data_IF_198305524483
#
_entry.id   IF_198305524483
#
_cell.length_a   1.000
_cell.length_b   1.000
_cell.length_c   1.000
_cell.angle_alpha   90.00
_cell.angle_beta   90.00
_cell.angle_gamma   90.00
#
_symmetry.space_group_name_H-M   'P 1'
#
loop_
_entity.id
_entity.type
_entity.pdbx_description
1 polymer ?
#
# COMPACT_ATOMS: atom_id res chain seq x y z
N UNK A 1 19.87 -35.72 49.55
CA UNK A 1 18.69 -36.80 49.32
C UNK A 1 18.14 -36.21 48.10
N UNK A 2 18.17 -36.99 47.34
CA UNK A 2 17.78 -36.86 46.17
C UNK A 2 15.72 -36.84 45.74
N UNK A 3 15.30 -36.19 45.41
CA UNK A 3 14.31 -36.49 44.54
C UNK A 3 13.79 -35.94 43.05
N UNK A 4 13.76 -36.21 42.03
CA UNK A 4 13.11 -35.77 41.00
C UNK A 4 11.94 -36.10 40.71
N UNK A 5 11.27 -35.12 40.30
CA UNK A 5 9.63 -34.87 40.12
C UNK A 5 9.82 -34.86 38.13
N UNK A 6 9.17 -35.93 37.69
CA UNK A 6 9.02 -36.15 36.25
C UNK A 6 8.02 -35.56 36.03
N UNK A 7 7.81 -34.48 35.09
CA UNK A 7 6.64 -34.05 34.40
C UNK A 7 6.23 -34.84 33.41
N UNK A 8 4.58 -35.16 33.34
CA UNK A 8 4.28 -36.04 32.02
C UNK A 8 3.78 -35.11 30.95
N UNK A 9 3.89 -35.24 30.07
CA UNK A 9 3.25 -34.74 29.38
C UNK A 9 1.72 -35.36 28.55
N UNK A 10 0.71 -34.76 29.18
CA UNK A 10 -0.33 -35.20 28.43
C UNK A 10 -0.53 -34.91 26.84
N UNK A 11 -0.63 -35.74 26.21
CA UNK A 11 -0.89 -35.38 24.63
C UNK A 11 -2.80 -35.74 24.69
N UNK A 12 -3.39 -34.87 24.91
CA UNK A 12 -4.94 -35.42 24.25
C UNK A 12 -4.89 -35.14 22.45
N UNK A 13 -5.18 -36.32 22.39
CA UNK A 13 -6.03 -36.73 21.30
C UNK A 13 -7.15 -36.10 20.65
N UNK A 14 -7.45 -35.26 20.18
CA UNK A 14 -8.93 -35.25 19.96
C UNK A 14 -8.95 -36.03 18.35
N UNK A 15 -9.91 -37.03 18.29
CA UNK A 15 -10.85 -37.84 17.60
C UNK A 15 -11.65 -37.15 16.85
N UNK A 16 -11.70 -36.55 15.83
CA UNK A 16 -12.45 -35.59 15.23
C UNK A 16 -13.40 -37.40 14.42
N UNK A 17 -14.56 -36.87 14.29
CA UNK A 17 -15.18 -38.18 13.73
C UNK A 17 -14.73 -37.81 11.65
N UNK A 18 -14.36 -39.14 11.61
CA UNK A 18 -14.60 -39.01 9.87
C UNK A 18 -15.87 -39.31 9.73
N UNK A 19 -16.20 -38.06 8.62
CA UNK A 19 -17.34 -38.60 7.75
C UNK A 19 -16.79 -39.31 6.37
N UNK A 20 -17.09 -40.86 6.61
CA UNK A 20 -16.80 -41.16 5.34
C UNK A 20 -17.94 -40.44 4.20
N UNK A 21 -16.27 -40.27 3.17
CA UNK A 21 -17.26 -40.18 2.01
C UNK A 21 -17.92 -40.57 1.02
N UNK A 22 -19.13 -40.87 0.52
CA UNK A 22 -19.44 -41.85 -0.64
C UNK A 22 -18.96 -41.74 -2.06
N UNK A 23 -17.94 -42.29 -2.15
CA UNK A 23 -17.43 -42.40 -3.66
C UNK A 23 -18.08 -42.02 -4.96
N UNK A 24 -19.47 -41.92 -4.78
CA UNK A 24 -20.53 -42.19 -5.78
C UNK A 24 -21.51 -40.98 -6.19
N UNK A 25 -21.11 -39.84 -5.30
CA UNK A 25 -22.43 -38.78 -5.23
C UNK A 25 -21.31 -37.62 -6.27
N UNK A 26 -21.43 -37.66 -7.65
CA UNK A 26 -21.36 -37.20 -8.68
C UNK A 26 -21.71 -35.33 -8.35
N UNK A 27 -21.96 -34.73 -7.83
CA UNK A 27 -22.50 -33.15 -7.42
C UNK A 27 -22.06 -32.75 -6.62
N UNK A 28 -20.60 -33.07 -5.91
CA UNK A 28 -19.79 -32.31 -4.89
C UNK A 28 -18.61 -31.71 -5.76
N UNK A 29 -18.77 -30.65 -6.68
CA UNK A 29 -17.23 -30.27 -7.15
C UNK A 29 -16.06 -30.41 -6.33
N UNK A 30 -14.99 -30.87 -6.38
CA UNK A 30 -13.90 -31.15 -5.72
C UNK A 30 -13.71 -29.79 -5.56
N UNK A 31 -13.18 -29.59 -4.22
CA UNK A 31 -13.05 -28.38 -3.28
C UNK A 31 -11.29 -28.77 -3.61
N UNK A 32 -11.05 -28.08 -4.42
CA UNK A 32 -9.20 -28.12 -4.26
C UNK A 32 -9.16 -27.64 -2.83
N UNK A 33 -8.66 -28.29 -2.00
CA UNK A 33 -7.88 -27.84 -0.68
C UNK A 33 -6.37 -27.08 -1.45
N UNK A 34 -6.30 -26.17 -1.44
CA UNK A 34 -5.13 -25.11 -1.96
C UNK A 34 -4.31 -25.35 -0.90
N UNK A 35 -3.18 -26.02 -1.02
CA UNK A 35 -2.07 -25.97 0.01
C UNK A 35 -1.76 -24.85 -0.11
N UNK A 36 -1.42 -24.08 1.08
CA UNK A 36 -0.76 -22.51 1.13
C UNK A 36 0.31 -22.48 0.48
N UNK A 37 1.00 -23.42 0.48
CA UNK A 37 2.60 -23.95 0.30
C UNK A 37 2.52 -23.63 -1.75
N UNK A 38 1.13 -23.38 -2.12
CA UNK A 38 1.37 -22.96 -3.65
C UNK A 38 1.94 -22.31 -4.11
N UNK A 39 1.00 -21.25 -3.49
CA UNK A 39 1.42 -19.31 -3.57
C UNK A 39 2.89 -18.50 -3.94
N UNK A 40 2.89 -18.19 -4.35
CA UNK A 40 4.92 -17.59 -3.86
C UNK A 40 4.11 -15.92 -3.19
N UNK A 41 3.56 -15.81 -1.99
CA UNK A 41 3.81 -14.46 -1.58
C UNK A 41 5.43 -14.07 -0.63
N UNK A 42 5.51 -13.38 -1.50
CA UNK A 42 7.37 -12.99 -1.32
C UNK A 42 7.76 -11.69 -1.32
N UNK A 43 6.80 -10.66 -1.28
CA UNK A 43 6.83 -9.39 -1.83
C UNK A 43 7.14 -8.81 0.19
N UNK A 44 8.08 -7.86 0.24
CA UNK A 44 7.98 -7.31 1.43
C UNK A 44 7.31 -6.44 1.37
N UNK A 45 7.33 -5.65 2.38
CA UNK A 45 7.04 -4.13 2.75
C UNK A 45 7.12 -2.98 1.91
N UNK A 46 6.00 -2.17 1.21
CA UNK A 46 6.89 -0.75 1.12
C UNK A 46 7.63 -0.26 2.12
N UNK A 47 8.29 0.30 1.65
CA UNK A 47 9.01 1.51 2.34
C UNK A 47 8.43 2.64 2.40
N UNK A 48 7.27 2.98 1.57
CA UNK A 48 6.69 4.47 1.20
C UNK A 48 4.96 4.26 1.97
N UNK A 49 4.66 2.98 2.30
CA UNK A 49 3.40 2.67 2.56
C UNK A 49 3.00 3.02 4.35
N UNK A 50 2.69 3.99 4.79
CA UNK A 50 2.01 4.52 6.21
C UNK A 50 0.43 4.60 6.64
N UNK A 51 0.28 5.00 7.39
CA UNK A 51 -0.94 5.68 8.06
C UNK A 51 -0.61 6.74 9.16
N UNK A 52 -1.69 7.63 8.77
CA UNK A 52 -1.95 8.57 9.94
C UNK A 52 -2.78 8.02 10.99
N UNK A 53 -2.13 7.73 12.17
CA UNK A 53 -3.13 7.01 12.83
C UNK A 53 -2.77 7.30 14.66
N UNK A 54 -3.74 7.51 14.98
CA UNK A 54 -3.54 7.06 16.76
C UNK A 54 -3.96 5.50 17.17
N UNK A 55 -2.97 4.65 17.07
CA UNK A 55 -3.16 3.02 17.23
C UNK A 55 -4.36 2.65 18.91
N UNK A 56 -5.39 2.21 18.27
CA UNK A 56 -6.12 2.12 19.73
C UNK A 56 -5.80 0.87 20.48
N UNK A 57 -5.72 0.30 19.92
CA UNK A 57 -5.42 -1.05 20.31
C UNK A 57 -4.38 -2.27 19.64
N UNK A 58 -4.06 -3.32 20.12
CA UNK A 58 -3.15 -4.50 19.68
C UNK A 58 -3.32 -5.24 18.30
N UNK A 59 -4.90 -5.41 18.19
CA UNK A 59 -5.72 -5.84 16.80
C UNK A 59 -5.17 -4.71 15.73
N UNK A 60 -5.35 -3.84 16.18
CA UNK A 60 -4.91 -2.41 14.89
C UNK A 60 -3.68 -2.55 14.18
N UNK A 61 -2.16 -3.03 15.22
CA UNK A 61 -1.37 -3.25 14.95
C UNK A 61 -1.10 -4.83 13.99
N UNK A 62 -1.82 -5.77 14.61
CA UNK A 62 -2.02 -7.11 14.06
C UNK A 62 -2.65 -7.35 12.69
N UNK A 63 -3.88 -6.06 12.13
CA UNK A 63 -4.00 -6.24 11.12
C UNK A 63 -3.49 -5.10 10.02
N UNK A 64 -2.48 -4.52 10.54
CA UNK A 64 -2.10 -3.13 9.37
C UNK A 64 -0.93 -3.42 9.36
N UNK A 65 -0.32 -3.78 11.09
CA UNK A 65 1.40 -3.87 10.75
C UNK A 65 1.74 -5.21 9.54
N UNK A 66 1.50 -5.79 8.96
CA UNK A 66 2.26 -6.26 8.18
C UNK A 66 2.20 -5.77 6.54
N UNK A 67 1.64 -4.72 6.20
CA UNK A 67 1.88 -3.74 5.14
C UNK A 67 2.01 -2.28 5.48
N UNK A 68 2.36 -2.02 7.00
CA UNK A 68 2.59 -0.41 7.26
C UNK A 68 3.96 -0.48 7.47
N UNK A 69 4.66 0.64 7.31
CA UNK A 69 6.13 0.61 7.43
C UNK A 69 6.46 1.95 8.30
N UNK A 70 5.38 3.06 8.13
CA UNK A 70 5.65 4.51 9.03
C UNK A 70 4.22 4.39 9.22
N UNK A 71 4.48 5.29 10.73
CA UNK A 71 3.12 6.09 10.90
C UNK A 71 3.41 7.34 11.86
N UNK A 72 2.22 8.00 12.36
CA UNK A 72 1.97 9.41 12.93
C UNK A 72 1.20 9.66 13.19
N UNK A 73 1.08 10.15 14.79
CA UNK A 73 -0.12 10.40 15.00
C UNK A 73 -0.60 11.80 15.87
N UNK A 74 -0.15 12.54 15.26
CA UNK A 74 -0.17 14.23 15.39
C UNK A 74 0.79 14.92 16.81
N UNK A 75 1.21 13.75 17.38
CA UNK A 75 2.17 14.06 18.96
C UNK A 75 3.03 13.73 18.25
N UNK A 76 3.97 14.59 19.84
CA UNK A 76 5.45 14.09 19.54
C UNK A 76 6.07 13.01 19.93
N UNK A 77 5.32 11.86 20.41
CA UNK A 77 5.15 10.60 20.78
C UNK A 77 4.27 9.46 20.51
N UNK A 78 4.63 8.25 20.95
CA UNK A 78 3.13 7.24 21.00
C UNK A 78 2.80 7.07 22.50
N UNK A 79 2.00 6.11 22.68
CA UNK A 79 1.94 5.56 24.31
C UNK A 79 3.38 4.40 24.29
N UNK A 80 3.67 4.43 25.56
CA UNK A 80 5.21 3.49 25.84
C UNK A 80 4.67 2.40 25.47
N UNK A 81 3.03 1.61 26.09
CA UNK A 81 2.74 0.41 25.94
C UNK A 81 2.79 -0.19 24.34
N UNK A 82 2.94 0.61 23.52
CA UNK A 82 2.67 0.46 22.26
C UNK A 82 4.09 0.19 21.91
N UNK A 83 5.53 0.50 22.43
CA UNK A 83 6.76 -0.08 22.10
C UNK A 83 6.31 -1.58 21.38
N UNK A 84 6.53 -1.86 21.73
CA UNK A 84 6.28 -3.97 21.44
C UNK A 84 6.17 -3.95 19.99
N UNK A 85 4.71 -3.23 19.85
CA UNK A 85 4.29 -4.01 18.71
C UNK A 85 4.61 -2.83 17.48
N UNK A 86 5.50 -1.51 17.80
CA UNK A 86 5.68 -1.09 17.02
C UNK A 86 7.17 -1.68 16.29
N UNK A 87 7.64 -2.59 17.51
CA UNK A 87 9.29 -3.21 17.27
C UNK A 87 8.32 -4.44 16.72
N UNK A 88 7.75 -5.39 17.11
CA UNK A 88 7.22 -6.60 16.42
C UNK A 88 6.43 -5.71 14.96
N UNK A 89 6.41 -4.97 14.37
CA UNK A 89 5.99 -4.75 13.03
C UNK A 89 6.69 -4.30 11.94
N UNK A 90 7.77 -3.71 12.90
CA UNK A 90 8.80 -2.75 12.10
C UNK A 90 8.31 -1.35 11.65
N UNK A 91 7.95 -1.15 12.31
CA UNK A 91 6.86 0.25 11.84
C UNK A 91 7.53 1.18 12.35
N UNK A 92 8.14 2.38 11.62
CA UNK A 92 9.10 3.23 11.81
C UNK A 92 7.91 4.74 12.27
N UNK A 93 7.68 4.86 13.73
CA UNK A 93 7.48 5.96 13.86
C UNK A 93 7.75 7.27 13.68
N UNK A 94 7.20 8.70 13.43
CA UNK A 94 7.58 10.13 12.86
C UNK A 94 6.86 10.99 14.58
N UNK A 95 7.72 11.62 14.88
CA UNK A 95 7.16 12.33 15.66
C UNK A 95 6.60 14.10 14.97
N UNK A 96 5.73 14.89 15.30
CA UNK A 96 5.26 16.05 14.45
C UNK A 96 5.14 17.02 15.71
N UNK A 97 5.98 18.38 15.40
CA UNK A 97 5.57 19.51 16.08
C UNK A 97 4.12 19.98 15.18
N UNK A 98 3.13 19.87 16.01
CA UNK A 98 1.98 20.23 15.20
C UNK A 98 1.51 21.84 15.34
N UNK A 99 2.22 22.21 16.40
CA UNK A 99 2.16 24.16 16.07
C UNK A 99 3.22 24.45 16.65
N UNK A 100 3.50 25.34 17.11
CA UNK A 100 5.05 26.05 17.98
C UNK A 100 4.29 25.55 20.02
N UNK A 101 3.37 24.82 20.26
CA UNK A 101 3.24 24.24 21.26
C UNK A 101 3.44 22.75 21.12
N UNK A 102 5.06 22.68 21.59
CA UNK A 102 5.10 20.84 21.52
C UNK A 102 6.32 20.60 22.35
N UNK A 103 6.43 19.48 22.78
CA UNK A 103 7.61 19.02 24.11
C UNK A 103 8.55 18.51 23.13
N UNK A 104 9.99 19.50 23.35
CA UNK A 104 10.99 19.26 22.43
C UNK A 104 12.07 17.91 23.34
N UNK A 105 11.73 17.91 24.79
CA UNK A 105 11.65 16.83 25.69
C UNK A 105 11.24 15.27 24.98
N UNK A 106 9.94 15.05 25.18
CA UNK A 106 9.34 14.21 24.51
C UNK A 106 9.88 13.62 23.05
N UNK A 107 10.12 14.65 22.12
CA UNK A 107 10.81 14.41 20.87
C UNK A 107 12.22 13.74 21.21
N UNK A 108 12.97 14.32 21.64
CA UNK A 108 14.43 14.21 22.38
C UNK A 108 14.46 12.81 22.85
N UNK A 109 13.84 12.24 23.85
CA UNK A 109 13.73 10.94 24.12
C UNK A 109 13.64 10.10 23.28
N UNK A 110 12.37 10.05 22.80
CA UNK A 110 11.95 9.23 21.71
C UNK A 110 13.21 8.94 20.70
N UNK A 111 14.10 9.76 20.22
CA UNK A 111 15.07 9.80 19.60
C UNK A 111 16.42 9.40 20.27
N UNK A 112 16.72 9.37 20.95
CA UNK A 112 17.46 8.50 22.08
C UNK A 112 17.32 7.07 22.24
N UNK A 113 16.04 6.61 22.88
CA UNK A 113 15.68 5.21 22.47
C UNK A 113 15.77 4.57 20.71
N UNK A 114 15.45 5.45 20.21
CA UNK A 114 15.52 4.98 18.76
C UNK A 114 16.81 5.28 17.35
N UNK A 115 17.49 5.79 18.38
CA UNK A 115 19.36 6.37 17.77
C UNK A 115 19.62 5.59 16.10
N UNK A 116 18.84 4.32 16.23
CA UNK A 116 19.76 3.55 15.15
C UNK A 116 19.03 3.65 13.86
N UNK A 117 17.64 4.16 14.00
CA UNK A 117 17.07 4.35 12.70
C UNK A 117 17.21 5.76 11.74
N UNK A 118 17.03 6.18 10.62
CA UNK A 118 16.82 7.30 10.30
C UNK A 118 15.72 8.06 10.90
N UNK A 119 16.36 8.95 11.48
CA UNK A 119 15.01 9.85 12.12
C UNK A 119 14.70 10.81 11.52
N UNK A 120 13.40 11.54 11.36
CA UNK A 120 12.49 12.42 10.54
C UNK A 120 11.48 13.14 11.72
N UNK A 121 11.23 14.19 11.45
CA UNK A 121 10.65 15.27 12.23
C UNK A 121 9.59 15.95 11.01
N UNK A 122 8.26 15.71 11.58
CA UNK A 122 7.18 16.65 10.72
C UNK A 122 7.06 17.98 11.36
N UNK A 123 6.86 18.68 10.57
CA UNK A 123 7.04 20.66 11.03
C UNK A 123 5.34 20.25 11.42
N UNK A 124 4.76 21.98 11.15
CA UNK A 124 2.96 21.96 11.52
C UNK A 124 2.29 21.69 10.55
N UNK A 125 0.96 20.94 11.27
CA UNK A 125 0.09 20.60 11.37
C UNK A 125 -0.97 21.67 10.26
N UNK A 126 -0.88 21.62 8.75
CA UNK A 126 -1.93 22.55 8.21
C UNK A 126 -1.98 23.71 8.70
N UNK A 127 -0.88 24.47 8.76
CA UNK A 127 -0.83 25.88 9.17
C UNK A 127 -1.54 27.02 8.21
N UNK A 128 -2.14 26.64 6.95
CA UNK A 128 -3.03 27.35 6.29
C UNK A 128 -4.21 27.10 6.37
N UNK A 129 -4.52 26.33 7.20
CA UNK A 129 -6.23 26.14 7.73
C UNK A 129 -6.40 26.91 9.04
N UNK A 130 -7.85 27.60 9.03
CA UNK A 130 -8.17 28.54 10.31
C UNK A 130 -8.08 27.49 11.44
N UNK A 131 -8.86 26.26 11.07
CA UNK A 131 -9.12 25.49 12.10
C UNK A 131 -8.12 24.18 12.29
N UNK A 132 -6.88 24.15 12.34
CA UNK A 132 -5.83 23.81 12.32
C UNK A 132 -4.43 24.55 13.41
N UNK A 133 -3.73 24.59 12.60
CA UNK A 133 -2.20 25.36 12.98
C UNK A 133 -2.39 26.80 13.17
N UNK A 134 -3.30 27.41 12.17
CA UNK A 134 -3.77 28.51 11.96
C UNK A 134 -2.72 29.81 11.49
N UNK A 135 -1.55 29.37 11.09
CA UNK A 135 -0.39 30.50 11.18
C UNK A 135 -0.25 30.54 9.60
N UNK A 136 -0.05 32.18 9.68
CA UNK A 136 0.78 32.56 8.09
C UNK A 136 2.54 32.22 8.06
N UNK A 137 2.84 32.35 6.87
CA UNK A 137 4.28 31.98 7.13
C UNK A 137 5.40 32.82 8.04
N UNK A 138 5.02 33.70 7.74
CA UNK A 138 5.43 34.96 9.10
C UNK A 138 5.46 34.24 10.54
N UNK A 139 4.24 33.72 11.40
CA UNK A 139 4.33 33.20 12.23
C UNK A 139 5.03 32.06 12.59
N UNK A 140 4.67 31.39 11.51
CA UNK A 140 5.20 30.18 11.52
C UNK A 140 6.83 29.93 11.42
N UNK A 141 7.18 31.12 10.77
CA UNK A 141 8.82 30.97 10.39
C UNK A 141 9.76 31.70 12.43
N UNK A 142 8.46 32.36 12.78
CA UNK A 142 8.88 32.99 14.05
C UNK A 142 9.13 31.68 14.64
N UNK A 143 9.10 30.68 15.00
CA UNK A 143 9.30 29.93 15.45
C UNK A 143 10.21 28.47 14.97
N UNK A 144 10.53 28.57 13.90
CA UNK A 144 10.83 27.42 13.02
C UNK A 144 12.14 27.20 13.40
N UNK A 145 13.02 28.16 14.08
CA UNK A 145 14.77 27.88 14.25
C UNK A 145 14.61 27.27 15.61
N UNK A 146 13.70 27.00 16.74
CA UNK A 146 13.47 25.75 17.44
C UNK A 146 12.95 24.37 16.87
N UNK A 147 12.38 24.47 15.98
CA UNK A 147 11.93 23.31 15.14
C UNK A 147 12.72 22.66 14.67
N UNK A 148 14.10 23.36 13.87
CA UNK A 148 15.22 22.97 13.25
C UNK A 148 16.27 22.31 14.37
N UNK A 149 16.66 23.62 15.51
CA UNK A 149 17.36 23.02 16.76
C UNK A 149 17.23 21.68 17.31
N UNK A 150 15.64 21.28 17.09
CA UNK A 150 15.37 19.77 17.16
C UNK A 150 15.81 18.81 16.79
N UNK A 151 15.84 18.72 15.06
CA UNK A 151 15.82 17.85 14.03
C UNK A 151 17.11 18.05 14.15
N UNK A 152 18.14 18.94 14.02
CA UNK A 152 19.02 19.14 14.24
C UNK A 152 20.11 18.55 15.40
N UNK A 153 19.95 18.59 16.64
CA UNK A 153 20.03 17.80 17.90
C UNK A 153 19.86 16.72 17.69
N UNK A 154 19.16 15.72 16.91
CA UNK A 154 18.61 14.60 17.23
C UNK A 154 18.64 13.57 15.99
N UNK A 155 19.54 14.22 14.79
CA UNK A 155 20.05 14.10 13.66
C UNK A 155 18.72 13.55 12.71
N UNK A 156 17.93 14.13 13.16
CA UNK A 156 16.67 13.98 12.56
C UNK A 156 16.12 14.60 10.75
N UNK A 157 15.73 14.26 9.65
CA UNK A 157 15.48 15.00 8.62
C UNK A 157 14.69 15.89 8.77
N UNK A 158 14.34 16.92 8.90
CA UNK A 158 13.00 18.17 9.40
C UNK A 158 12.25 18.12 7.67
N UNK A 159 10.44 17.66 7.74
CA UNK A 159 10.10 17.84 6.92
C UNK A 159 8.77 19.09 6.97
N UNK A 160 8.84 19.80 5.81
CA UNK A 160 7.96 21.18 5.90
C UNK A 160 6.75 20.84 7.17
N UNK A 161 6.42 22.08 7.14
CA UNK A 161 4.60 22.62 7.42
C UNK A 161 3.65 21.65 6.32
N UNK A 162 3.22 20.70 6.99
CA UNK A 162 1.87 19.96 6.14
C UNK A 162 1.33 20.70 5.62
N UNK A 163 0.73 21.05 4.13
CA UNK A 163 -0.15 21.55 3.43
C UNK A 163 -1.67 21.03 2.98
N UNK A 164 -2.11 21.75 3.06
CA UNK A 164 -3.50 21.52 2.63
C UNK A 164 -4.46 22.43 1.63
N UNK A 165 -5.70 22.59 0.92
CA UNK A 165 -5.90 23.28 0.34
C UNK A 165 -5.99 24.69 0.86
N UNK A 166 -6.67 25.12 1.97
CA UNK A 166 -6.27 26.69 2.23
C UNK A 166 -7.39 27.23 2.32
N UNK A 167 -8.24 27.49 3.97
CA UNK A 167 -8.75 28.69 4.29
C UNK A 167 -8.00 29.82 4.79
N UNK A 168 -6.84 30.20 4.85
CA UNK A 168 -6.19 31.52 5.69
C UNK A 168 -6.21 32.22 4.69
N UNK A 169 -6.82 33.26 5.11
CA UNK A 169 -6.59 34.73 4.07
C UNK A 169 -5.54 35.31 3.41
N UNK A 170 -5.48 35.33 2.40
CA UNK A 170 -4.23 36.02 1.46
C UNK A 170 -4.01 34.66 0.94
N UNK A 171 -3.83 33.13 1.02
CA UNK A 171 -3.24 32.18 0.82
C UNK A 171 -4.47 30.98 0.23
N UNK A 172 -4.31 30.92 -1.63
CA UNK A 172 -5.39 30.50 -2.15
C UNK A 172 -4.79 28.62 -2.30
N UNK A 173 -3.03 28.08 -2.23
CA UNK A 173 -2.92 27.18 -2.08
C UNK A 173 -1.77 27.01 -1.04
N UNK A 174 -1.42 25.70 -1.16
CA UNK A 174 -0.36 25.40 -0.01
C UNK A 174 1.23 26.02 -0.84
N UNK A 175 0.87 25.65 -2.08
CA UNK A 175 2.32 26.00 -2.91
C UNK A 175 2.48 27.70 -2.46
N UNK A 176 1.63 28.13 -2.15
CA UNK A 176 1.59 29.85 -2.31
C UNK A 176 2.47 30.27 -0.87
N UNK A 177 1.67 29.36 0.33
CA UNK A 177 1.90 29.58 1.54
C UNK A 177 3.59 29.15 1.74
N UNK A 178 3.67 27.74 1.37
CA UNK A 178 5.14 27.28 1.33
C UNK A 178 6.27 28.09 0.76
N UNK A 179 6.21 28.95 -0.59
CA UNK A 179 6.83 29.98 -1.33
C UNK A 179 7.42 31.36 -0.42
N UNK A 180 6.13 31.66 0.22
CA UNK A 180 6.32 33.12 1.26
C UNK A 180 7.11 32.03 2.55
N UNK A 181 6.89 31.36 2.99
CA UNK A 181 7.62 30.49 4.07
C UNK A 181 9.25 30.22 3.78
N UNK A 182 9.07 29.99 2.39
CA UNK A 182 10.92 29.57 2.27
C UNK A 182 11.18 30.76 1.85
N UNK A 183 10.70 31.77 1.93
CA UNK A 183 11.50 32.99 1.77
C UNK A 183 12.19 34.09 3.71
N UNK A 184 11.44 33.60 4.53
CA UNK A 184 11.81 33.35 5.84
C UNK A 184 12.54 32.87 6.38
N UNK A 185 12.55 31.34 6.09
CA UNK A 185 13.76 30.33 6.71
C UNK A 185 14.43 29.89 5.65
N UNK A 186 15.27 29.28 6.24
CA UNK A 186 16.44 28.77 5.77
C UNK A 186 15.69 27.19 4.78
N UNK A 187 16.10 27.26 3.05
CA UNK A 187 15.30 26.37 2.70
C UNK A 187 16.12 24.78 2.67
N UNK A 188 17.43 25.09 2.77
CA UNK A 188 17.77 24.05 3.04
C UNK A 188 18.40 23.00 4.62
N UNK A 189 17.59 23.92 5.35
CA UNK A 189 17.00 22.88 6.92
C UNK A 189 15.85 22.12 6.66
N UNK A 190 15.27 21.97 5.83
CA UNK A 190 13.82 21.31 5.24
C UNK A 190 14.20 20.70 4.35
N UNK A 191 14.33 18.79 4.64
CA UNK A 191 14.68 17.76 4.04
C UNK A 191 13.37 17.33 2.80
N UNK A 192 12.35 17.76 3.31
CA UNK A 192 10.67 17.09 2.17
C UNK A 192 9.44 18.10 2.69
N UNK A 193 8.63 18.04 1.31
CA UNK A 193 7.34 18.94 1.63
C UNK A 193 6.61 17.41 1.94
N UNK A 194 5.24 18.38 3.08
CA UNK A 194 4.46 17.40 3.64
C UNK A 194 3.51 18.42 2.77
N UNK A 195 2.10 17.21 2.57
CA UNK A 195 0.99 17.44 1.82
C UNK A 195 -0.12 17.02 2.23
N UNK A 196 -1.28 16.94 2.50
CA UNK A 196 -2.44 16.38 2.95
C UNK A 196 -3.82 17.05 1.39
N UNK A 197 -4.16 15.25 1.52
CA UNK A 197 -4.73 16.27 -0.21
C UNK A 197 -5.95 14.73 -0.02
N UNK A 198 -7.32 15.49 0.01
CA UNK A 198 -8.69 14.58 0.14
C UNK A 198 -9.59 15.28 -1.29
N UNK A 199 -9.32 15.08 -1.89
CA UNK A 199 -9.70 14.93 -3.26
C UNK A 199 -10.48 13.49 -3.61
N UNK A 200 -11.84 13.82 -4.17
CA UNK A 200 -12.31 12.04 -4.69
C UNK A 200 -11.92 11.59 -5.98
N UNK A 201 -11.15 11.97 -6.69
CA UNK A 201 -10.37 11.56 -7.40
C UNK A 201 -8.78 11.49 -7.57
N UNK A 202 -9.07 10.35 -8.18
CA UNK A 202 -7.25 9.83 -7.91
C UNK A 202 -6.45 10.57 -9.26
N UNK A 203 -6.84 11.00 -10.07
CA UNK A 203 -6.26 12.27 -10.99
C UNK A 203 -6.19 13.39 -10.33
N UNK A 204 -7.08 14.11 -9.68
CA UNK A 204 -6.73 15.39 -9.23
C UNK A 204 -6.40 15.33 -7.94
N UNK A 205 -6.06 14.60 -6.98
CA UNK A 205 -5.26 14.07 -5.87
C UNK A 205 -3.71 14.33 -6.09
N UNK A 206 -3.33 12.84 -7.36
CA UNK A 206 -2.30 13.36 -7.68
C UNK A 206 -1.51 14.41 -8.78
N UNK A 207 -2.45 15.04 -9.70
CA UNK A 207 -2.48 16.02 -10.41
C UNK A 207 -1.68 17.45 -9.17
N UNK A 208 -2.65 17.48 -7.71
CA UNK A 208 -2.01 18.58 -7.00
C UNK A 208 -0.81 18.20 -6.39
N UNK A 209 -0.64 16.76 -5.95
CA UNK A 209 0.18 16.64 -5.63
C UNK A 209 1.50 16.96 -6.58
N UNK A 210 1.92 16.65 -7.89
CA UNK A 210 2.85 17.35 -8.59
C UNK A 210 3.24 18.36 -8.49
N UNK A 211 2.21 19.79 -7.93
CA UNK A 211 2.47 21.06 -7.93
C UNK A 211 3.52 21.43 -6.81
N UNK A 212 3.52 20.57 -5.84
CA UNK A 212 5.17 20.44 -4.94
C UNK A 212 5.88 19.94 -5.81
N UNK A 213 6.44 19.85 -6.47
CA UNK A 213 7.51 19.40 -7.08
C UNK A 213 8.98 20.39 -7.42
N UNK A 214 8.14 21.79 -7.58
CA UNK A 214 8.53 22.77 -7.62
C UNK A 214 9.43 23.33 -6.58
N UNK A 215 9.72 22.26 -5.25
CA UNK A 215 10.50 22.57 -4.18
C UNK A 215 11.52 22.09 -4.47
N UNK A 216 11.70 21.37 -5.65
CA UNK A 216 12.94 20.04 -5.56
C UNK A 216 13.41 19.43 -4.49
N UNK A 217 12.41 18.65 -3.61
CA UNK A 217 12.30 18.31 -2.36
C UNK A 217 11.59 16.74 -2.58
N UNK A 218 12.12 15.80 -1.50
CA UNK A 218 11.17 14.70 -1.60
C UNK A 218 9.44 15.10 -0.88
N UNK A 219 9.03 14.54 -1.59
CA UNK A 219 7.76 14.40 -0.94
C UNK A 219 6.95 13.31 -0.20
N UNK A 220 6.10 14.13 0.67
CA UNK A 220 5.28 12.94 1.99
C UNK A 220 3.64 13.69 1.67
N UNK A 221 3.14 12.67 1.01
CA UNK A 221 1.95 12.86 1.58
C UNK A 221 1.43 12.01 2.81
N UNK A 222 1.54 13.28 3.49
CA UNK A 222 1.44 12.85 4.92
C UNK A 222 -0.11 12.41 5.40
N UNK A 223 -1.44 12.68 4.49
CA UNK A 223 -3.05 12.36 4.71
C UNK A 223 -3.12 12.50 3.11
N UNK A 224 -4.19 11.04 2.77
CA UNK A 224 -4.90 11.06 1.59
C UNK A 224 -5.99 10.76 1.84
N UNK A 225 -7.12 10.76 1.29
CA UNK A 225 -8.36 9.75 1.32
C UNK A 225 -9.31 10.53 -0.10
N UNK A 226 -10.23 9.55 -0.61
CA UNK A 226 -10.92 10.66 -1.31
C UNK A 226 -12.30 11.06 0.12
N UNK A 227 -12.58 12.05 -0.12
CA UNK A 227 -12.87 12.91 0.80
C UNK A 227 -14.96 12.92 -0.05
N UNK A 228 -15.10 14.62 0.41
CA UNK A 228 -16.47 14.48 -0.34
C UNK A 228 -16.59 13.83 -1.14
N UNK A 229 -18.02 13.42 -2.18
CA UNK A 229 -18.26 13.10 -2.98
C UNK A 229 -18.24 11.51 -3.18
N UNK A 230 -17.20 11.15 -2.50
CA UNK A 230 -16.92 9.99 -2.10
C UNK A 230 -18.27 8.94 -2.23
N UNK A 231 -19.00 8.40 -3.03
CA UNK A 231 -20.14 7.78 -2.47
C UNK A 231 -20.83 6.38 -2.58
N UNK A 232 -19.37 5.50 -2.50
CA UNK A 232 -19.65 4.40 -1.93
C UNK A 232 -18.09 3.29 -1.54
N UNK A 233 -18.16 2.21 -0.96
CA UNK A 233 -17.09 1.83 -0.78
C UNK A 233 -15.80 1.38 -2.16
N UNK A 234 -17.12 0.78 -3.35
CA UNK A 234 -16.11 0.46 -4.75
C UNK A 234 -15.48 1.49 -4.88
N UNK A 235 -16.00 3.25 -4.71
CA UNK A 235 -15.31 4.20 -5.08
C UNK A 235 -13.94 4.64 -4.52
N UNK A 236 -14.04 4.22 -3.21
CA UNK A 236 -13.24 4.51 -2.29
C UNK A 236 -12.01 3.35 -2.27
N UNK A 237 -12.24 1.98 -3.04
CA UNK A 237 -11.44 1.07 -3.33
C UNK A 237 -10.88 1.57 -4.35
N UNK A 238 -11.50 2.30 -5.92
CA UNK A 238 -11.06 2.20 -7.18
C UNK A 238 -9.90 3.65 -6.99
N UNK A 239 -10.43 4.63 -6.68
CA UNK A 239 -9.31 5.67 -5.77
C UNK A 239 -7.81 5.35 -4.93
N UNK A 240 -8.13 4.57 -3.73
CA UNK A 240 -6.98 3.79 -3.05
C UNK A 240 -6.06 3.44 -3.97
N UNK A 241 -6.44 2.28 -5.12
CA UNK A 241 -6.21 1.66 -5.98
C UNK A 241 -5.08 2.32 -7.30
N UNK A 242 -6.12 3.47 -7.64
CA UNK A 242 -4.96 4.56 -8.98
C UNK A 242 -3.84 4.94 -7.95
N UNK A 243 -4.52 5.51 -6.27
CA UNK A 243 -3.48 6.46 -5.79
C UNK A 243 -1.97 5.77 -5.54
N UNK A 244 -2.01 4.25 -5.08
CA UNK A 244 -1.18 3.61 -4.20
C UNK A 244 -0.33 3.33 -5.89
N UNK A 245 -0.83 2.55 -6.79
CA UNK A 245 -0.15 1.99 -7.97
C UNK A 245 0.35 3.25 -8.47
N UNK A 246 0.10 4.37 -8.38
CA UNK A 246 1.17 5.88 -9.52
C UNK A 246 2.06 6.37 -7.95
N UNK A 247 1.63 6.16 -6.89
CA UNK A 247 2.79 6.81 -5.41
C UNK A 247 4.41 5.73 -5.10
N UNK A 248 3.55 4.67 -5.57
CA UNK A 248 4.39 3.64 -5.48
C UNK A 248 5.74 3.73 -6.67
N UNK A 249 5.13 3.93 -7.43
CA UNK A 249 6.30 4.03 -8.97
C UNK A 249 6.76 5.64 -8.57
N UNK A 250 6.10 7.03 -8.07
CA UNK A 250 7.00 8.15 -8.11
C UNK A 250 8.34 8.40 -7.48
N UNK A 251 9.04 8.78 -8.46
CA UNK A 251 10.84 8.28 -7.64
C UNK A 251 10.87 9.99 -6.66
N UNK A 252 9.91 10.95 -6.84
CA UNK A 252 10.25 12.50 -6.07
C UNK A 252 9.31 11.88 -4.65
N UNK A 253 8.59 10.84 -4.76
CA UNK A 253 7.72 10.60 -3.42
C UNK A 253 8.31 9.95 -2.39
N UNK A 254 8.96 9.92 -1.33
CA UNK A 254 9.13 9.22 -0.05
C UNK A 254 8.36 8.31 0.43
N UNK A 255 7.38 8.97 1.01
CA UNK A 255 6.26 8.26 1.58
C UNK A 255 4.86 9.11 1.51
N UNK A 256 4.08 8.23 1.56
CA UNK A 256 2.46 8.37 1.68
C UNK A 256 1.78 7.46 3.24
N UNK A 257 0.95 8.56 3.32
CA UNK A 257 0.03 7.66 4.48
C UNK A 257 -1.40 7.71 4.42
N UNK A 258 -2.22 6.78 4.47
CA UNK A 258 -3.61 6.51 4.52
C UNK A 258 -4.11 7.34 5.67
N UNK A 259 -5.43 8.37 5.32
CA UNK A 259 -6.13 8.78 6.62
C UNK A 259 -7.59 8.57 6.25
N UNK A 260 -8.44 7.89 7.31
CA UNK A 260 -7.99 7.31 8.68
C UNK A 260 -7.87 5.34 9.09
N UNK A 261 -7.04 4.90 9.42
CA UNK A 261 -7.41 3.35 9.49
C UNK A 261 -8.88 3.34 10.02
N UNK A 262 -9.49 4.22 11.12
CA UNK A 262 -10.56 4.09 11.88
C UNK A 262 -11.54 5.30 12.34
N UNK A 263 -12.71 5.64 11.32
CA UNK A 263 -13.22 6.79 10.69
C UNK A 263 -13.97 6.93 9.90
N UNK A 264 -14.64 7.51 9.32
CA UNK A 264 -15.12 7.61 8.17
C UNK A 264 -15.94 6.74 7.54
N UNK A 265 -16.89 6.31 8.49
CA UNK A 265 -18.07 5.11 8.06
C UNK A 265 -19.32 5.37 7.30
N UNK A 266 -20.07 4.76 6.50
CA UNK A 266 -20.65 5.14 5.24
C UNK A 266 -21.92 5.85 6.23
N UNK A 267 -22.50 6.15 7.60
CA UNK A 267 -23.47 6.91 8.17
C UNK A 267 -23.00 8.02 8.53
N UNK A 268 -21.62 8.43 8.18
CA UNK A 268 -20.94 9.37 8.38
C UNK A 268 -20.74 10.55 7.74
N UNK A 269 -19.64 11.94 7.47
CA UNK A 269 -19.93 13.37 6.96
C UNK A 269 -18.74 12.84 5.61
N UNK A 270 -17.60 11.92 6.28
CA UNK A 270 -16.26 11.39 5.80
C UNK A 270 -16.81 9.72 5.26
N UNK A 271 -17.01 9.72 3.88
CA UNK A 271 -17.34 8.50 3.94
C UNK A 271 -16.69 7.47 3.71
N UNK A 272 -16.51 5.93 3.68
CA UNK A 272 -15.80 5.00 3.40
C UNK A 272 -14.24 5.36 3.36
N UNK A 273 -13.28 5.88 3.99
CA UNK A 273 -12.00 5.99 4.59
C UNK A 273 -11.83 4.67 5.05
N UNK A 274 -12.62 4.10 6.28
CA UNK A 274 -12.48 2.96 7.49
C UNK A 274 -11.65 2.20 6.72
N UNK A 275 -9.86 1.34 6.59
CA UNK A 275 -9.82 0.38 6.85
C UNK A 275 -9.68 -1.01 7.52
N UNK A 276 -10.16 -0.70 8.92
CA UNK A 276 -10.45 -1.23 10.19
C UNK A 276 -12.24 -1.34 10.40
N UNK A 277 -12.63 -2.21 10.47
CA UNK A 277 -14.30 -2.69 11.05
C UNK A 277 -14.33 -1.69 12.92
N UNK A 278 -15.68 -0.74 12.67
CA UNK A 278 -15.78 0.39 13.90
C UNK A 278 -16.10 -0.72 15.31
N UNK A 279 -16.65 -2.35 15.34
CA UNK A 279 -16.88 -2.86 16.31
C UNK A 279 -16.29 -4.51 16.01
N UNK A 280 -16.24 -4.61 17.33
CA UNK A 280 -15.86 -6.32 17.50
C UNK A 280 -16.85 -7.24 16.73
N UNK A 281 -16.27 -8.38 16.49
CA UNK A 281 -14.70 -8.87 16.37
C UNK A 281 -13.75 -7.84 15.32
N UNK A 282 -12.71 -7.33 15.43
CA UNK A 282 -11.83 -6.15 14.56
C UNK A 282 -11.34 -6.84 13.12
N UNK A 283 -11.74 -6.47 12.25
CA UNK A 283 -10.74 -7.07 11.09
C UNK A 283 -10.90 -5.68 10.01
N UNK A 284 -10.38 -6.24 8.91
CA UNK A 284 -10.18 -5.32 7.64
C UNK A 284 -11.75 -5.60 6.94
N UNK A 285 -12.04 -4.11 7.04
CA UNK A 285 -12.70 -3.41 5.68
C UNK A 285 -12.52 -4.15 4.42
N UNK A 286 -13.43 -4.05 3.61
CA UNK A 286 -12.89 -4.24 2.01
C UNK A 286 -11.96 -3.54 1.69
N UNK A 287 -11.55 -1.94 1.84
CA UNK A 287 -10.26 -1.02 1.60
C UNK A 287 -9.56 -1.77 2.36
N UNK A 288 -9.92 -2.03 3.69
CA UNK A 288 -8.23 -2.71 4.94
C UNK A 288 -8.09 -3.78 4.10
N UNK A 289 -8.49 -4.62 3.41
CA UNK A 289 -8.20 -5.55 2.79
C UNK A 289 -7.32 -5.56 1.65
N UNK A 290 -7.75 -4.15 0.86
CA UNK A 290 -7.18 -4.16 -0.55
C UNK A 290 -5.72 -3.10 0.01
N UNK A 291 -5.87 -2.15 0.95
CA UNK A 291 -4.80 -1.65 1.36
C UNK A 291 -3.47 -2.29 1.46
N UNK A 292 -3.98 -3.77 2.74
CA UNK A 292 -2.69 -4.79 3.18
C UNK A 292 -1.97 -5.27 2.27
N UNK A 293 -3.16 -6.00 0.59
CA UNK A 293 -2.47 -6.77 0.08
C UNK A 293 -2.20 -6.61 -1.23
N UNK A 294 -2.66 -5.14 -1.76
CA UNK A 294 -1.88 -4.76 -2.91
C UNK A 294 -0.40 -4.80 -2.57
N UNK A 295 0.21 -4.96 -3.92
CA UNK A 295 1.51 -4.81 -4.33
C UNK A 295 2.16 -3.55 -3.74
N UNK A 296 3.33 -4.29 -3.38
CA UNK A 296 4.65 -3.05 -2.31
C UNK A 296 5.57 -2.73 -3.49
N UNK A 297 5.40 -3.40 -4.83
CA UNK A 297 6.33 -2.78 -5.78
C UNK A 297 7.38 -3.51 -5.46
N UNK A 298 7.98 -4.38 -4.87
CA UNK A 298 8.82 -5.08 -4.21
C UNK A 298 9.94 -5.12 -5.33
N UNK A 299 11.22 -4.61 -5.76
CA UNK A 299 11.70 -4.60 -6.93
C UNK A 299 13.07 -6.25 -7.04
N UNK A 300 13.15 -6.48 -5.36
CA UNK A 300 13.84 -7.43 -4.94
C UNK A 300 13.07 -8.86 -5.05
N UNK A 301 11.98 -8.76 -5.20
CA UNK A 301 10.88 -10.02 -5.38
C UNK A 301 11.69 -10.52 -6.62
N UNK A 302 12.01 -11.87 -6.60
CA UNK A 302 12.11 -12.87 -7.90
C UNK A 302 11.46 -14.16 -7.77
N UNK A 303 10.17 -14.00 -8.77
CA UNK A 303 9.38 -15.27 -8.27
C UNK A 303 9.86 -16.95 -8.43
N UNK A 304 9.58 -17.91 -8.44
CA UNK A 304 10.48 -19.35 -8.77
C UNK A 304 8.86 -19.80 -9.73
N UNK A 305 9.43 -20.56 -10.81
CA UNK A 305 8.92 -21.43 -11.15
C UNK A 305 8.25 -22.47 -11.09
N UNK A 306 6.64 -23.11 -10.92
CA UNK A 306 6.59 -23.73 -10.35
C UNK A 306 5.41 -23.55 -9.28
N UNK A 307 4.87 -22.24 -8.95
CA UNK A 307 4.53 -21.73 -7.75
C UNK A 307 3.32 -20.44 -9.01
N UNK A 308 2.01 -20.60 -7.78
CA UNK A 308 0.91 -19.38 -8.14
C UNK A 308 1.68 -18.15 -7.77
N UNK A 309 1.85 -17.52 -8.88
CA UNK A 309 2.28 -16.00 -8.51
C UNK A 309 0.62 -15.08 -8.68
N UNK A 310 0.19 -14.31 -7.42
CA UNK A 310 -1.04 -13.99 -7.47
C UNK A 310 -0.44 -12.30 -8.32
N UNK A 311 -1.63 -12.34 -9.02
CA UNK A 311 -2.02 -11.45 -10.35
C UNK A 311 -1.79 -9.35 -9.89
N UNK A 312 -1.76 -9.52 -8.66
CA UNK A 312 -1.96 -8.10 -8.13
C UNK A 312 -0.40 -7.80 -7.21
N UNK A 313 0.56 -8.87 -7.23
CA UNK A 313 2.03 -9.24 -6.80
C UNK A 313 2.99 -8.64 -8.20
N UNK A 314 2.75 -7.44 -9.15
CA UNK A 314 3.14 -7.25 -10.24
C UNK A 314 4.76 -6.36 -9.22
N UNK A 315 5.66 -5.77 -9.48
CA UNK A 315 6.62 -5.03 -9.35
C UNK A 315 6.78 -3.25 -9.98
N UNK A 316 5.56 -3.45 -11.43
CA UNK A 316 5.81 -2.35 -11.80
C UNK A 316 4.06 -2.35 -12.56
N UNK A 317 3.64 -1.32 -12.86
CA UNK A 317 2.45 -1.49 -13.76
C UNK A 317 2.41 -0.34 -14.63
N UNK A 318 1.22 -0.69 -15.82
CA UNK A 318 1.15 1.00 -16.37
C UNK A 318 0.22 2.01 -15.20
N UNK A 319 0.48 3.09 -15.93
CA UNK A 319 0.35 4.23 -15.24
C UNK A 319 -0.26 5.27 -16.72
N UNK A 320 -1.36 5.64 -16.91
CA UNK A 320 -1.54 6.38 -17.98
C UNK A 320 -1.67 8.05 -17.84
N UNK A 321 -1.79 9.01 -18.33
CA UNK A 321 -1.84 10.18 -18.00
C UNK A 321 -2.83 10.67 -17.50
N UNK A 322 -4.11 9.63 -17.53
CA UNK A 322 -5.10 10.10 -16.65
C UNK A 322 -4.91 9.37 -15.29
N UNK A 323 -3.74 8.98 -14.76
CA UNK A 323 -3.23 7.70 -13.73
C UNK A 323 -4.48 6.76 -13.69
N UNK A 324 -4.75 6.31 -14.71
CA UNK A 324 -6.02 5.06 -14.89
C UNK A 324 -4.57 3.74 -14.59
N UNK A 325 -5.00 3.11 -13.87
CA UNK A 325 -3.90 1.68 -13.85
C UNK A 325 -4.62 0.34 -13.92
N UNK A 326 -3.79 -0.88 -13.59
CA UNK A 326 -4.93 -1.98 -13.54
C UNK A 326 -5.54 -1.89 -12.14
N UNK A 327 -6.56 -2.38 -12.29
CA UNK A 327 -7.56 -2.18 -10.76
C UNK A 327 -7.44 -3.28 -10.16
N UNK A 328 -7.09 -3.09 -8.90
CA UNK A 328 -7.28 -4.35 -7.83
C UNK A 328 -8.62 -4.81 -7.11
N UNK A 329 -9.40 -5.45 -6.93
CA UNK A 329 -10.71 -5.89 -6.41
C UNK A 329 -10.13 -7.07 -5.24
N UNK A 330 -11.15 -7.03 -4.24
CA UNK A 330 -11.15 -8.53 -3.86
C UNK A 330 -11.51 -9.46 -4.47
N UNK A 331 -11.34 -10.66 -4.46
CA UNK A 331 -10.83 -11.65 -5.41
C UNK A 331 -12.82 -13.01 -5.06
N UNK A 332 -12.79 -13.05 -6.22
CA UNK A 332 -14.45 -13.81 -6.51
C UNK A 332 -14.18 -15.04 -6.56
N UNK A 333 -12.63 -15.57 -7.06
CA UNK A 333 -12.31 -17.03 -7.01
C UNK A 333 -12.21 -17.54 -5.57
N UNK A 334 -12.15 -18.95 -5.47
CA UNK A 334 -11.76 -19.78 -4.46
C UNK A 334 -10.53 -19.56 -4.27
N UNK A 335 -10.21 -19.18 -3.13
CA UNK A 335 -8.72 -18.84 -2.41
C UNK A 335 -7.75 -17.90 -3.05
N UNK A 336 -8.49 -17.10 -3.57
CA UNK A 336 -7.88 -15.70 -3.98
C UNK A 336 -7.49 -15.00 -3.09
N UNK A 337 -6.99 -13.93 -2.88
CA UNK A 337 -7.22 -12.79 -1.42
C UNK A 337 -7.37 -10.92 -2.50
N UNK A 338 -7.13 -11.03 -3.17
CA UNK A 338 -7.39 -9.86 -4.56
C UNK A 338 -7.07 -10.49 -5.64
N UNK A 339 -7.50 -10.11 -6.88
CA UNK A 339 -7.48 -10.03 -8.28
C UNK A 339 -7.28 -8.56 -9.05
N UNK A 340 -7.28 -8.83 -10.16
CA UNK A 340 -6.97 -8.00 -11.37
C UNK A 340 -8.29 -7.95 -11.52
N UNK A 341 -9.04 -6.65 -12.10
CA UNK A 341 -10.58 -6.75 -11.62
C UNK A 341 -10.74 -5.71 -13.23
N UNK A 342 -10.24 -6.55 -14.06
CA UNK A 342 -10.40 -6.18 -15.45
C UNK A 342 -9.07 -5.53 -16.09
N UNK A 343 -8.31 -6.12 -16.64
CA UNK A 343 -7.08 -5.49 -17.08
C UNK A 343 -7.41 -5.00 -18.91
N UNK A 344 -7.54 -3.47 -18.35
CA UNK A 344 -7.91 -3.16 -19.85
C UNK A 344 -6.87 -2.88 -20.83
N UNK A 345 -7.17 -2.41 -22.36
CA UNK A 345 -6.59 -2.79 -23.78
C UNK A 345 -5.04 -1.63 -23.48
N UNK A 346 -4.05 -2.23 -23.64
CA UNK A 346 -2.92 -2.36 -23.19
C UNK A 346 -2.20 -1.69 -21.92
N UNK A 347 -2.92 -1.98 -20.48
CA UNK A 347 -2.50 -1.70 -19.57
C UNK A 347 -1.94 -3.32 -19.04
N UNK A 348 -0.84 -3.42 -18.53
CA UNK A 348 0.33 -4.24 -18.08
C UNK A 348 0.29 -4.08 -16.89
N UNK A 349 1.34 -5.58 -16.88
CA UNK A 349 1.98 -6.09 -15.15
C UNK A 349 3.30 -6.13 -15.23
N UNK A 350 3.99 -5.98 -14.92
CA UNK A 350 5.90 -6.56 -14.55
C UNK A 350 6.06 -7.68 -13.54
N UNK A 351 6.22 -8.83 -13.20
CA UNK A 351 7.00 -9.42 -12.20
C UNK A 351 8.49 -9.73 -12.82
N UNK A 352 9.40 -10.25 -12.05
CA UNK A 352 10.61 -10.68 -11.73
C UNK A 352 10.12 -12.12 -11.70
N UNK A 353 10.65 -13.24 -12.13
CA UNK A 353 10.99 -14.27 -12.31
C UNK A 353 12.06 -15.18 -12.97
N UNK A 354 12.29 -16.26 -11.84
CA UNK A 354 13.46 -16.55 -11.89
C UNK A 354 12.92 -18.11 -13.12
N UNK A 355 13.20 -18.18 -14.32
CA UNK A 355 12.75 -19.16 -15.08
C UNK A 355 13.77 -20.16 -15.21
N UNK A 356 13.00 -21.63 -14.35
CA UNK A 356 14.13 -22.80 -15.42
C UNK A 356 14.15 -23.33 -16.02
N UNK A 357 14.97 -24.05 -16.32
CA UNK A 357 14.88 -24.81 -17.81
C UNK A 357 14.36 -25.92 -17.75
N UNK A 358 13.79 -26.12 -18.92
CA UNK A 358 12.35 -27.28 -19.14
C UNK A 358 11.20 -26.52 -18.99
N UNK A 359 11.03 -24.73 -18.47
CA UNK A 359 9.80 -24.45 -18.93
C UNK A 359 8.85 -24.88 -20.21
N UNK A 360 7.55 -25.34 -20.00
CA UNK A 360 6.63 -25.28 -21.29
C UNK A 360 5.17 -25.09 -21.24
N UNK A 361 5.13 -24.54 -20.07
CA UNK A 361 3.81 -23.99 -20.10
C UNK A 361 3.38 -22.59 -19.46
N UNK A 362 2.54 -21.91 -19.24
CA UNK A 362 2.09 -20.64 -19.17
C UNK A 362 0.84 -21.18 -18.48
N UNK A 363 0.67 -21.20 -17.24
CA UNK A 363 -0.82 -21.42 -16.77
C UNK A 363 -1.43 -20.41 -16.10
N UNK A 364 -2.74 -19.44 -16.64
CA UNK A 364 -3.22 -18.24 -16.07
C UNK A 364 -5.05 -18.79 -15.50
N UNK A 365 -5.08 -18.80 -14.07
CA UNK A 365 -7.09 -18.42 -13.73
C UNK A 365 -7.30 -16.84 -13.91
N UNK A 366 -8.18 -17.33 -14.86
CA UNK A 366 -8.77 -15.20 -15.23
C UNK A 366 -10.72 -15.90 -15.52
N UNK A 367 -10.86 -15.27 -15.14
CA UNK A 367 -12.53 -14.97 -15.97
C UNK A 367 -12.58 -13.86 -17.23
N UNK A 368 -13.31 -14.13 -18.17
CA UNK A 368 -13.44 -13.06 -18.90
C UNK A 368 -15.18 -12.92 -19.73
N UNK A 369 -16.29 -11.83 -19.37
CA UNK A 369 -16.87 -11.68 -20.03
C UNK A 369 -17.25 -11.55 -21.53
N UNK A 370 -15.85 -11.29 -21.86
CA UNK A 370 -15.62 -11.50 -23.74
C UNK A 370 -14.38 -12.10 -24.05
N UNK A 371 -14.19 -12.30 -25.05
CA UNK A 371 -12.54 -12.76 -25.70
C UNK A 371 -11.82 -12.04 -25.67
N UNK A 372 -10.54 -12.32 -24.80
CA UNK A 372 -9.18 -11.52 -24.75
C UNK A 372 -8.12 -11.75 -24.54
N UNK A 373 -7.55 -11.51 -24.79
CA UNK A 373 -6.18 -11.70 -24.83
C UNK A 373 -4.58 -10.99 -24.16
N UNK A 374 -3.81 -11.85 -23.74
CA UNK A 374 -2.80 -11.33 -22.86
C UNK A 374 -1.37 -11.46 -23.96
N UNK A 375 -0.57 -10.61 -23.92
CA UNK A 375 0.87 -10.69 -24.57
C UNK A 375 1.57 -10.72 -23.67
N UNK A 376 2.61 -11.77 -23.65
CA UNK A 376 3.76 -11.71 -22.73
C UNK A 376 4.86 -11.51 -23.42
N UNK A 377 5.70 -10.18 -22.46
CA UNK A 377 6.88 -9.75 -23.11
C UNK A 377 8.41 -10.28 -22.31
N UNK A 378 9.14 -10.66 -22.75
CA UNK A 378 10.14 -10.05 -21.77
C UNK A 378 11.07 -8.40 -22.17
N UNK A 379 10.98 -7.74 -20.65
CA UNK A 379 11.35 -6.54 -20.78
C UNK A 379 13.25 -6.36 -20.44
N UNK A 380 13.74 -5.60 -20.91
CA UNK A 380 15.39 -5.28 -20.80
C UNK A 380 15.57 -4.06 -19.45
N UNK A 381 16.30 -3.60 -19.15
CA UNK A 381 16.56 -2.71 -18.07
C UNK A 381 16.48 -1.78 -18.35
N UNK A 382 16.74 -1.19 -20.52
CA UNK A 382 15.94 -0.13 -20.39
C UNK A 382 14.57 -0.20 -21.04
N UNK A 383 13.76 -0.96 -20.31
CA UNK A 383 11.89 -1.12 -20.98
C UNK A 383 11.90 -1.51 -22.32
N UNK A 384 12.98 -1.96 -22.51
CA UNK A 384 12.02 -2.18 -24.76
C UNK A 384 11.58 -3.58 -24.38
N UNK A 385 10.40 -3.99 -24.91
CA UNK A 385 9.50 -5.21 -24.95
C UNK A 385 9.94 -5.71 -26.06
N UNK A 386 10.33 -7.24 -26.02
CA UNK A 386 9.93 -8.02 -26.65
C UNK A 386 9.18 -9.41 -26.38
N UNK A 387 8.25 -9.45 -27.54
CA UNK A 387 6.92 -9.92 -27.50
C UNK A 387 7.28 -11.69 -27.14
N UNK A 388 6.69 -12.20 -26.42
CA UNK A 388 7.20 -13.86 -26.28
C UNK A 388 6.52 -14.92 -27.29
N UNK A 389 5.10 -14.46 -26.05
CA UNK A 389 3.87 -15.15 -26.32
C UNK A 389 2.71 -14.36 -26.45
N UNK A 390 1.55 -14.64 -27.72
CA UNK A 390 0.34 -14.09 -27.25
C UNK A 390 -0.50 -15.67 -26.68
N UNK A 391 -1.51 -15.42 -25.63
CA UNK A 391 -2.37 -16.43 -25.43
C UNK A 391 -3.75 -15.70 -25.17
N UNK A 392 -4.48 -16.05 -26.07
CA UNK A 392 -5.77 -16.21 -26.09
C UNK A 392 -6.50 -16.56 -24.76
N UNK A 393 -7.38 -16.04 -24.46
CA UNK A 393 -8.21 -16.08 -23.16
C UNK A 393 -10.05 -16.10 -23.49
N UNK A 394 -10.67 -17.03 -23.50
CA UNK A 394 -11.96 -17.31 -24.29
C UNK A 394 -12.40 -16.71 -23.36
N UNK A 395 -14.19 -16.18 -23.75
CA UNK A 395 -14.97 -15.70 -22.97
C UNK A 395 -15.53 -16.95 -21.95
N UNK A 396 -15.88 -16.46 -20.79
CA UNK A 396 -16.56 -17.36 -19.54
C UNK A 396 -18.00 -16.90 -19.64
N UNK A 397 -18.68 -17.70 -18.96
CA UNK A 397 -20.21 -17.31 -18.89
C UNK A 397 -20.73 -16.08 -18.16
N UNK A 398 -19.52 -15.82 -17.33
CA UNK A 398 -19.74 -14.82 -16.47
C UNK A 398 -18.63 -14.09 -15.71
N UNK A 399 -18.60 -13.02 -14.54
CA UNK A 399 -17.74 -12.95 -13.83
C UNK A 399 -17.07 -13.76 -12.80
N UNK A 400 -17.69 -14.40 -12.36
CA UNK A 400 -17.08 -15.37 -11.37
C UNK A 400 -17.06 -16.98 -12.36
N UNK A 401 -17.29 -17.08 -13.39
CA UNK A 401 -17.06 -18.28 -13.62
C UNK A 401 -15.21 -18.62 -14.00
N UNK A 402 -14.97 -18.64 -13.12
CA UNK A 402 -13.71 -18.47 -13.15
C UNK A 402 -12.69 -19.92 -13.75
N UNK A 403 -11.96 -19.86 -14.84
CA UNK A 403 -10.96 -21.42 -14.79
C UNK A 403 -9.72 -21.06 -15.25
N UNK A 404 -8.86 -22.09 -15.57
CA UNK A 404 -7.76 -22.07 -15.36
C UNK A 404 -7.26 -22.83 -16.69
N UNK A 405 -6.40 -21.87 -17.69
CA UNK A 405 -6.08 -21.90 -18.84
C UNK A 405 -4.04 -22.79 -19.20
N UNK A 406 -4.09 -23.95 -19.88
CA UNK A 406 -2.85 -23.79 -20.12
C UNK A 406 -2.18 -23.63 -21.47
N UNK A 407 -1.21 -22.51 -21.76
CA UNK A 407 -0.20 -22.32 -22.83
C UNK A 407 0.87 -23.06 -22.75
N UNK A 408 0.97 -23.33 -24.18
CA UNK A 408 2.66 -23.52 -24.62
C UNK A 408 3.34 -22.32 -24.26
N UNK A 409 4.64 -22.37 -23.75
CA UNK A 409 5.40 -21.84 -23.43
C UNK A 409 6.86 -21.61 -23.34
N UNK A 410 7.66 -21.40 -24.43
CA UNK A 410 9.24 -22.01 -23.31
C UNK A 410 10.04 -21.02 -24.01
N UNK A 411 9.94 -19.99 -22.53
CA UNK A 411 10.70 -19.01 -22.43
C UNK A 411 12.52 -19.66 -22.23
N UNK A 412 13.58 -18.45 -22.30
CA UNK A 412 14.83 -18.78 -21.93
C UNK A 412 14.80 -18.98 -20.39
N UNK A 413 15.72 -19.76 -20.02
CA UNK A 413 16.11 -19.83 -18.38
C UNK A 413 16.53 -18.96 -18.23
N UNK A 414 16.88 -18.27 -16.56
CA UNK A 414 17.43 -17.15 -15.90
C UNK A 414 16.33 -15.94 -15.40
N UNK A 415 16.88 -15.38 -14.98
CA UNK A 415 16.07 -14.24 -14.24
C UNK A 415 15.62 -13.53 -15.27
N UNK A 416 14.42 -13.19 -15.48
CA UNK A 416 13.73 -12.01 -16.14
C UNK A 416 12.72 -11.44 -15.48
N UNK A 417 12.20 -10.00 -16.40
CA UNK A 417 11.51 -8.90 -16.37
C UNK A 417 10.22 -10.24 -17.18
N UNK A 418 9.04 -10.48 -16.85
CA UNK A 418 8.02 -10.38 -17.71
C UNK A 418 6.85 -9.58 -17.60
N UNK A 419 6.65 -9.20 -18.91
CA UNK A 419 5.54 -8.27 -18.26
C UNK A 419 4.02 -8.81 -19.55
N UNK A 420 2.61 -8.96 -18.66
CA UNK A 420 1.93 -9.78 -18.88
C UNK A 420 0.62 -7.97 -19.34
N UNK A 421 0.40 -8.03 -20.67
CA UNK A 421 -0.19 -6.96 -21.44
C UNK A 421 -1.47 -7.60 -21.96
N UNK A 422 -2.55 -6.28 -21.44
CA UNK A 422 -3.70 -6.90 -22.07
C UNK A 422 -3.60 -6.51 -23.39
N UNK A 423 -3.88 -7.43 -24.94
CA UNK A 423 -4.32 -6.79 -25.98
C UNK A 423 -4.95 -6.91 -26.62
N UNK A 424 -5.93 -7.59 -26.39
CA UNK A 424 -7.57 -7.71 -26.27
C UNK A 424 -8.23 -7.86 -25.05
N UNK A 425 -9.81 -7.05 -25.09
CA UNK A 425 -10.49 -7.55 -24.50
C UNK A 425 -10.76 -6.62 -22.63
N UNK A 426 -10.68 -7.29 -22.16
CA UNK A 426 -11.18 -7.14 -20.53
C UNK A 426 -11.13 -8.06 -19.55
N UNK A 427 -9.88 -8.75 -19.63
CA UNK A 427 -9.92 -10.61 -18.38
C UNK A 427 -10.10 -9.55 -17.02
N UNK A 428 -10.17 -10.37 -16.16
CA UNK A 428 -9.74 -10.64 -14.60
C UNK A 428 -9.02 -11.50 -14.71
N UNK A 429 -7.80 -11.37 -13.70
CA UNK A 429 -6.93 -12.41 -13.56
C UNK A 429 -6.35 -12.60 -12.10
N UNK A 430 -6.68 -13.72 -11.55
CA UNK A 430 -6.25 -14.12 -10.12
C UNK A 430 -4.63 -14.65 -9.72
N UNK A 431 -4.19 -15.67 -10.84
CA UNK A 431 -3.06 -15.89 -10.33
C UNK A 431 -2.71 -16.28 -11.88
N UNK A 432 -1.15 -16.70 -12.16
CA UNK A 432 -0.82 -17.37 -12.91
C UNK A 432 0.64 -18.20 -12.76
N UNK A 433 0.80 -19.36 -13.39
CA UNK A 433 2.42 -20.10 -13.03
C UNK A 433 2.71 -20.57 -14.52
N UNK A 434 4.30 -20.52 -14.44
CA UNK A 434 5.18 -21.02 -15.05
C UNK A 434 5.48 -22.48 -14.47
N UNK A 435 5.46 -23.73 -15.44
CA UNK A 435 5.61 -25.11 -15.48
C UNK A 435 6.88 -25.60 -16.39
#
# INVERSE_FOLDING_TARGET
>A
MKNLSSFFFFSLLLTLPLVACDPNNPDVPDEEIVDSNEYAYIQGKSAKRGVSFSWQMDEDFDLLGPAVSWSYNWANTYASSQEGKYQQYGIHYVPMCWNNSYSAASIAAYYADHATQQNYLLGYNEPNLTDQANMTPSQAAEHWDDVVAIAKSNNARLISPAMNWGTLSGYSTGVQWLQEFFTKVNPNDIYGIAVHIYMNVAKSTLGDLQRYKVFGKPLWLTEFCAWEGCSSSAAQCQFMCQCINSLEQDNDLERYAWFIPRGGYATEAEPYMSLLTKTKPYALTERGKLFVNMSSFDKEAVYPCGKRIPAEHYRACSVDENYASPLVALCTDVNGVLQIDGLALNQWMDYQIKVLKGVKHFNIRYTATRDSEITIYKVDDNGNETALQTVALPSTTDKAAWTTLSADFTPAAGTQVLRLKCTKGLPRINWFKLN
#
